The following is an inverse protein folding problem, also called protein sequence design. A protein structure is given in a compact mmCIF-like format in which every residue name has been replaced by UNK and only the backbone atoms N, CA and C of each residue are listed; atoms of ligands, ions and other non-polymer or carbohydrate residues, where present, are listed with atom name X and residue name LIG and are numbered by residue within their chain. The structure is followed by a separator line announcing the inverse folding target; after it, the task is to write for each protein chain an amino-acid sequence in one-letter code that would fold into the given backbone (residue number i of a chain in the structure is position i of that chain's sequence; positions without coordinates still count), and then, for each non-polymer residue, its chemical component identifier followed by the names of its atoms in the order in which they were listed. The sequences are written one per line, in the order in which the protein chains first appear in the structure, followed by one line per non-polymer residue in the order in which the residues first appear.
data_IF_448168038232
#
_entry.id   IF_448168038232
#
_cell.length_a   1.000
_cell.length_b   1.000
_cell.length_c   1.000
_cell.angle_alpha   90.00
_cell.angle_beta   90.00
_cell.angle_gamma   90.00
#
_symmetry.space_group_name_H-M   'P 1'
#
loop_
_entity.id
_entity.type
_entity.pdbx_description
1 polymer ?
#
# COMPACT_ATOMS: atom_id res chain seq x y z
N UNK A 1 30.54 23.84 4.62
CA UNK A 1 30.45 22.56 3.94
C UNK A 1 31.02 23.22 2.35
N UNK A 2 32.50 22.37 2.26
CA UNK A 2 33.44 22.87 1.26
C UNK A 2 32.25 21.98 -0.31
N UNK A 3 33.25 22.59 -1.55
CA UNK A 3 32.50 22.15 -2.82
C UNK A 3 32.97 20.42 -3.22
N UNK A 4 34.21 20.90 -2.55
CA UNK A 4 34.91 18.96 -2.70
C UNK A 4 34.36 18.20 -1.90
N UNK A 5 34.26 18.49 -0.03
CA UNK A 5 33.08 17.29 0.55
C UNK A 5 32.34 17.20 -0.27
N UNK A 6 31.27 18.03 -0.58
CA UNK A 6 30.33 17.93 -1.41
C UNK A 6 29.98 16.88 -2.90
N UNK A 7 31.21 16.93 -3.48
CA UNK A 7 31.51 16.04 -4.14
C UNK A 7 31.44 14.69 -4.02
N UNK A 8 32.88 14.62 -2.90
CA UNK A 8 33.19 13.27 -2.19
C UNK A 8 31.72 12.80 -1.73
N UNK A 9 31.00 13.07 -0.88
CA UNK A 9 29.37 12.78 -0.49
C UNK A 9 28.83 12.04 -1.56
N UNK A 10 28.33 12.97 -2.55
CA UNK A 10 27.59 12.69 -3.91
C UNK A 10 28.32 11.49 -4.42
N UNK A 11 29.63 11.18 -4.34
CA UNK A 11 29.76 9.99 -4.78
C UNK A 11 29.75 8.63 -3.79
N UNK A 12 29.83 8.94 -2.98
CA UNK A 12 29.63 8.13 -1.72
C UNK A 12 28.29 7.65 -2.07
N UNK A 13 27.43 8.46 -1.89
CA UNK A 13 26.07 8.11 -1.98
C UNK A 13 25.58 7.58 -3.33
N UNK A 14 26.20 7.61 -4.44
CA UNK A 14 25.93 7.16 -5.97
C UNK A 14 26.44 5.85 -5.71
N UNK A 15 27.62 5.67 -5.16
CA UNK A 15 28.11 4.29 -4.45
C UNK A 15 27.46 3.51 -3.91
N UNK A 16 26.61 4.19 -2.82
CA UNK A 16 25.68 3.62 -1.90
C UNK A 16 24.39 2.89 -2.60
N UNK A 17 23.65 4.28 -3.61
CA UNK A 17 22.61 3.89 -4.08
C UNK A 17 23.01 2.36 -5.50
N UNK A 18 24.01 2.20 -6.15
CA UNK A 18 24.56 0.97 -7.10
C UNK A 18 24.67 -0.27 -5.90
N UNK A 19 25.00 -0.32 -4.83
CA UNK A 19 25.03 -1.41 -3.87
C UNK A 19 23.72 -1.48 -3.73
N UNK A 20 23.27 -1.09 -3.26
CA UNK A 20 21.60 -0.97 -2.80
C UNK A 20 20.18 -1.54 -3.90
N UNK A 21 20.76 -1.09 -5.52
CA UNK A 21 20.20 -1.70 -6.48
C UNK A 21 20.56 -3.44 -6.67
N UNK A 22 21.78 -3.64 -6.97
CA UNK A 22 22.33 -5.15 -6.58
C UNK A 22 21.39 -5.93 -5.84
N UNK A 23 21.48 -5.48 -4.54
CA UNK A 23 20.64 -6.25 -3.38
C UNK A 23 19.50 -6.41 -3.71
N UNK A 24 18.38 -5.19 -4.59
CA UNK A 24 16.68 -5.53 -4.55
C UNK A 24 16.83 -5.96 -6.06
N UNK A 25 17.64 -6.08 -7.22
CA UNK A 25 17.54 -7.35 -8.14
C UNK A 25 18.08 -8.57 -7.54
N UNK A 26 18.78 -8.71 -6.63
CA UNK A 26 18.72 -10.11 -6.45
C UNK A 26 17.70 -10.77 -5.17
N UNK A 27 17.33 -9.77 -5.09
CA UNK A 27 15.68 -9.89 -4.20
C UNK A 27 14.53 -10.23 -5.02
N UNK A 28 14.63 -9.12 -6.32
CA UNK A 28 12.95 -9.92 -7.25
C UNK A 28 13.86 -11.07 -8.02
N UNK A 29 15.31 -11.53 -8.04
CA UNK A 29 15.07 -12.62 -8.63
C UNK A 29 14.89 -13.71 -7.96
N UNK A 30 14.99 -13.52 -6.94
CA UNK A 30 14.63 -14.83 -5.71
C UNK A 30 12.94 -14.95 -5.28
N UNK A 31 12.71 -13.86 -5.43
CA UNK A 31 10.53 -13.29 -5.38
C UNK A 31 10.67 -14.26 -6.99
N UNK A 32 10.44 -13.61 -8.37
CA UNK A 32 10.43 -14.42 -9.12
C UNK A 32 10.69 -15.97 -9.33
N UNK A 33 12.14 -16.27 -8.89
CA UNK A 33 12.35 -18.06 -8.68
C UNK A 33 10.55 -18.95 -7.66
N UNK A 34 10.26 -17.76 -6.71
CA UNK A 34 8.96 -18.60 -6.05
C UNK A 34 7.56 -18.24 -7.18
N UNK A 35 7.83 -17.40 -7.72
CA UNK A 35 6.22 -17.08 -9.15
C UNK A 35 5.90 -15.76 -8.22
N UNK A 36 6.42 -15.11 -7.59
CA UNK A 36 6.01 -13.88 -6.94
C UNK A 36 6.67 -12.72 -7.80
N UNK A 37 5.36 -12.14 -8.40
CA UNK A 37 6.20 -11.10 -9.01
C UNK A 37 6.14 -9.55 -8.11
N UNK A 38 7.70 -9.49 -7.73
CA UNK A 38 7.90 -8.61 -6.71
C UNK A 38 7.76 -6.86 -7.55
N UNK A 39 7.53 -6.42 -8.61
CA UNK A 39 6.90 -5.37 -9.08
C UNK A 39 5.52 -5.22 -9.04
N UNK A 40 4.73 -6.50 -8.65
CA UNK A 40 3.10 -6.54 -8.74
C UNK A 40 3.05 -4.64 -8.22
N UNK A 41 1.55 -4.22 -8.87
CA UNK A 41 1.26 -3.24 -8.05
C UNK A 41 1.09 -3.19 -6.68
N UNK A 42 0.88 -2.51 -5.64
CA UNK A 42 0.97 -2.41 -4.32
C UNK A 42 -0.20 -2.33 -4.30
N UNK A 43 -1.39 -3.95 -3.46
CA UNK A 43 -2.74 -3.54 -3.52
C UNK A 43 -3.35 -2.12 -3.35
N UNK A 44 -3.83 -1.34 -3.91
CA UNK A 44 -4.47 0.25 -3.10
C UNK A 44 -5.56 -0.45 -2.63
N UNK A 45 -4.87 -0.45 -1.33
CA UNK A 45 -5.69 -0.64 0.19
C UNK A 45 -7.18 -0.02 0.18
N UNK A 46 -6.66 1.52 -0.14
CA UNK A 46 -7.71 2.10 -0.21
C UNK A 46 -8.80 2.09 -1.04
N UNK A 47 -8.58 1.83 -2.32
CA UNK A 47 -9.53 1.58 -3.26
C UNK A 47 -10.42 -0.09 -3.11
N UNK A 48 -9.54 -0.80 -2.33
CA UNK A 48 -10.37 -2.03 -2.13
C UNK A 48 -11.52 -1.63 -1.20
N UNK A 49 -10.64 -0.93 0.27
CA UNK A 49 -11.34 -1.23 1.20
C UNK A 49 -12.77 -0.15 0.91
N UNK A 50 -12.55 0.86 0.03
CA UNK A 50 -14.11 1.85 -0.56
C UNK A 50 -15.25 1.06 -1.16
N UNK A 51 -14.51 -0.06 -2.18
CA UNK A 51 -15.17 -1.03 -2.95
C UNK A 51 -15.76 -1.86 -1.63
N UNK A 52 -14.90 -2.46 -0.91
CA UNK A 52 -15.49 -3.32 0.20
C UNK A 52 -16.76 -2.25 1.06
N UNK A 53 -16.76 -1.52 1.61
CA UNK A 53 -17.32 -0.12 2.15
C UNK A 53 -18.83 0.08 1.02
N UNK A 54 -18.43 0.29 -0.51
CA UNK A 54 -19.40 0.11 -1.38
C UNK A 54 -20.58 -1.08 -1.23
N UNK A 55 -19.90 -2.68 -1.15
CA UNK A 55 -20.91 -3.73 -0.82
C UNK A 55 -21.45 -3.89 0.05
N UNK A 56 -20.79 -3.25 1.09
CA UNK A 56 -21.81 -2.75 2.39
C UNK A 56 -22.96 -1.83 2.53
N UNK A 57 -22.66 -0.59 1.65
CA UNK A 57 -23.88 0.19 1.01
C UNK A 57 -25.10 -0.18 0.28
N UNK A 58 -24.60 -1.07 -0.67
CA UNK A 58 -25.59 -2.29 -1.69
C UNK A 58 -26.22 -3.31 -0.45
N UNK A 59 -26.34 -3.56 0.68
CA UNK A 59 -26.88 -4.46 1.18
C UNK A 59 -26.43 -6.00 1.42
N UNK A 60 -24.94 -6.10 1.80
CA UNK A 60 -24.48 -7.67 1.15
C UNK A 60 -24.05 -7.37 2.87
N UNK A 61 -24.01 -8.55 3.33
CA UNK A 61 -23.97 -8.95 5.05
C UNK A 61 -22.09 -9.09 4.82
N UNK A 62 -21.94 -8.99 6.26
CA UNK A 62 -20.39 -8.64 6.80
C UNK A 62 -19.66 -10.69 6.66
N UNK A 63 -20.49 -11.46 6.22
CA UNK A 63 -20.06 -12.86 6.18
C UNK A 63 -19.78 -13.02 4.57
N UNK A 64 -20.77 -11.97 3.64
CA UNK A 64 -20.64 -12.34 2.01
C UNK A 64 -19.48 -11.51 1.69
N UNK A 65 -19.68 -10.58 2.04
CA UNK A 65 -17.72 -9.02 2.09
C UNK A 65 -16.83 -9.89 2.66
N UNK A 66 -16.83 -10.90 3.84
CA UNK A 66 -15.56 -11.88 4.47
C UNK A 66 -15.43 -12.57 3.39
N UNK A 67 -16.74 -13.38 2.86
CA UNK A 67 -16.25 -14.50 1.67
C UNK A 67 -15.15 -13.77 0.26
N UNK A 68 -16.03 -12.82 -0.13
CA UNK A 68 -15.85 -12.05 -1.45
C UNK A 68 -13.86 -11.66 -1.54
N UNK A 69 -13.63 -11.44 -0.26
CA UNK A 69 -12.48 -10.51 0.05
C UNK A 69 -11.09 -11.86 0.61
N UNK A 70 -11.46 -12.77 1.39
CA UNK A 70 -10.89 -13.95 1.98
C UNK A 70 -10.40 -13.20 2.99
N UNK A 71 -11.29 -12.29 3.71
CA UNK A 71 -11.13 -11.24 5.15
C UNK A 71 -11.91 -12.47 6.67
N UNK A 72 -11.77 -11.64 7.51
CA UNK A 72 -12.17 -12.46 8.71
C UNK A 72 -13.53 -11.23 8.84
N UNK A 73 -14.45 -11.92 9.38
CA UNK A 73 -15.85 -10.74 9.43
C UNK A 73 -15.45 -9.40 10.38
N UNK A 74 -15.05 -9.67 11.16
CA UNK A 74 -14.19 -8.72 12.47
C UNK A 74 -13.53 -8.09 11.64
N UNK A 75 -12.38 -8.08 10.63
CA UNK A 75 -11.68 -7.28 9.70
C UNK A 75 -12.61 -6.17 8.82
N UNK A 76 -13.38 -7.50 8.20
CA UNK A 76 -14.38 -6.46 7.29
C UNK A 76 -14.82 -5.23 8.29
N UNK A 77 -15.80 -5.44 9.25
CA UNK A 77 -15.78 -4.36 10.25
C UNK A 77 -15.26 -3.20 10.45
N UNK A 78 -14.46 -3.47 10.37
CA UNK A 78 -13.17 -2.96 11.43
C UNK A 78 -12.56 -1.47 9.91
N UNK A 79 -12.55 -2.31 8.72
CA UNK A 79 -12.39 -1.41 7.78
C UNK A 79 -13.70 -1.02 7.26
N UNK A 80 -14.72 -1.00 6.76
CA UNK A 80 -15.88 -0.34 6.67
C UNK A 80 -15.99 0.66 7.76
N UNK A 81 -15.81 0.34 8.60
CA UNK A 81 -15.98 1.60 9.64
C UNK A 81 -15.16 2.80 9.76
N UNK A 82 -13.54 2.21 9.47
CA UNK A 82 -12.81 3.08 9.07
C UNK A 82 -12.70 4.04 7.82
N UNK A 83 -13.62 3.42 6.64
CA UNK A 83 -13.73 4.34 5.23
C UNK A 83 -15.40 5.21 5.84
N UNK A 84 -16.18 4.66 7.07
CA UNK A 84 -17.10 6.15 6.69
C UNK A 84 -16.52 7.16 7.90
N UNK A 85 -15.77 6.86 8.60
CA UNK A 85 -15.19 8.12 9.12
C UNK A 85 -14.16 8.89 8.37
N UNK A 86 -13.05 8.40 7.47
CA UNK A 86 -12.82 9.14 6.34
C UNK A 86 -13.73 10.06 5.73
N UNK A 87 -14.74 9.45 5.55
CA UNK A 87 -15.64 9.91 4.28
C UNK A 87 -16.35 11.37 5.11
N UNK A 88 -16.71 10.64 6.12
CA UNK A 88 -17.34 12.18 7.11
C UNK A 88 -16.02 12.96 7.44
N UNK A 89 -14.87 12.82 7.77
CA UNK A 89 -13.73 13.81 7.75
C UNK A 89 -13.39 14.40 6.54
N UNK A 90 -13.82 13.95 5.21
CA UNK A 90 -13.39 14.67 3.96
C UNK A 90 -15.07 15.82 3.92
N UNK A 91 -16.57 14.79 4.03
CA UNK A 91 -17.42 15.80 3.99
C UNK A 91 -17.49 17.31 4.59
N UNK A 92 -17.02 16.83 5.96
CA UNK A 92 -16.41 18.24 7.11
C UNK A 92 -15.53 19.41 6.16
N UNK A 93 -14.52 18.53 5.53
CA UNK A 93 -13.65 19.38 5.28
C UNK A 93 -13.57 20.21 3.82
N UNK A 94 -14.79 19.78 3.34
CA UNK A 94 -15.43 20.02 1.94
C UNK A 94 -16.39 21.14 1.98
N UNK A 95 -17.14 21.28 3.92
CA UNK A 95 -18.12 22.19 3.98
C UNK A 95 -17.98 23.37 4.58
N UNK A 96 -16.06 23.35 4.50
CA UNK A 96 -15.56 24.57 5.46
C UNK A 96 -14.88 25.44 4.74
#
# INVERSE_FOLDING_TARGET
MTIEKAKTQLEAHRQQQRELRKKIDTLREWLRKKGIDPDAPKTDFEKRNREMYGRYLDGLTWDEIAAEYKLSRERVKHICWRVEIALEKKAKHENK
#
